data_IF_471701466231
#
_entry.id   IF_471701466231
#
_cell.length_a   1.000
_cell.length_b   1.000
_cell.length_c   1.000
_cell.angle_alpha   90.00
_cell.angle_beta   90.00
_cell.angle_gamma   90.00
#
_symmetry.space_group_name_H-M   'P 1'
#
loop_
_entity.id
_entity.type
_entity.pdbx_description
1 polymer ?
#
# COMPACT_ATOMS: atom_id res chain seq x y z
N UNK A 1 -42.43 19.23 10.82
CA UNK A 1 -41.89 18.65 9.62
C UNK A 1 -40.13 19.71 9.33
N UNK A 2 -40.25 20.97 9.33
CA UNK A 2 -39.04 21.80 9.73
C UNK A 2 -37.97 21.27 10.70
N UNK A 3 -38.61 21.79 11.66
CA UNK A 3 -37.47 21.54 12.68
C UNK A 3 -37.41 20.12 13.11
N UNK A 4 -37.93 19.21 12.62
CA UNK A 4 -37.13 17.70 12.41
C UNK A 4 -36.14 17.49 11.93
N UNK A 5 -36.42 18.32 10.54
CA UNK A 5 -35.07 18.20 9.63
C UNK A 5 -33.82 19.01 10.61
N UNK A 6 -33.68 19.91 11.13
CA UNK A 6 -33.44 20.74 11.73
C UNK A 6 -32.41 20.42 12.85
N UNK A 7 -33.30 19.50 13.79
CA UNK A 7 -33.33 19.01 14.81
C UNK A 7 -32.30 17.55 14.42
N UNK A 8 -32.60 17.35 13.27
CA UNK A 8 -31.85 15.86 12.52
C UNK A 8 -30.26 16.32 12.05
N UNK A 9 -30.08 17.54 11.34
CA UNK A 9 -28.96 18.41 11.36
C UNK A 9 -28.36 18.83 12.46
N UNK A 10 -28.58 18.62 13.85
CA UNK A 10 -28.21 19.80 14.84
C UNK A 10 -27.79 18.30 16.06
N UNK A 11 -28.21 17.05 15.87
CA UNK A 11 -28.50 16.42 16.68
C UNK A 11 -27.42 14.92 16.26
N UNK A 12 -26.93 14.95 17.34
CA UNK A 12 -25.27 14.07 17.14
C UNK A 12 -26.21 12.72 16.01
N UNK A 13 -26.98 12.34 16.75
CA UNK A 13 -27.64 10.80 15.89
C UNK A 13 -28.20 10.92 14.46
N UNK A 14 -27.29 10.50 13.57
CA UNK A 14 -27.70 10.89 12.44
C UNK A 14 -28.93 9.66 11.74
N UNK A 15 -30.16 10.19 11.28
CA UNK A 15 -30.96 9.48 10.65
C UNK A 15 -31.19 9.23 9.26
N UNK A 16 -30.97 8.15 8.57
CA UNK A 16 -31.69 8.40 7.26
C UNK A 16 -32.57 9.51 7.37
N UNK A 17 -32.88 9.99 6.14
CA UNK A 17 -33.98 10.99 5.07
C UNK A 17 -35.41 10.09 5.15
N UNK A 18 -35.32 8.57 5.09
CA UNK A 18 -36.29 8.27 5.10
C UNK A 18 -36.56 7.61 6.13
N UNK A 19 -35.70 7.39 7.55
CA UNK A 19 -36.48 7.27 8.87
C UNK A 19 -37.16 8.72 9.54
N UNK A 20 -36.69 9.86 9.11
CA UNK A 20 -37.21 11.15 9.64
C UNK A 20 -38.55 11.26 8.65
N UNK A 21 -38.86 10.78 7.55
CA UNK A 21 -40.38 10.51 7.27
C UNK A 21 -41.06 9.90 7.33
N UNK A 22 -40.25 8.46 7.98
CA UNK A 22 -41.26 7.67 8.77
C UNK A 22 -41.78 7.98 10.26
N UNK A 23 -40.91 8.62 10.70
CA UNK A 23 -41.00 9.24 12.49
C UNK A 23 -42.10 10.38 12.06
N UNK A 24 -42.30 11.27 10.74
CA UNK A 24 -43.44 12.02 10.45
C UNK A 24 -44.38 11.94 10.50
N UNK A 25 -44.62 10.62 9.65
CA UNK A 25 -45.80 9.83 9.28
C UNK A 25 -45.94 10.38 7.41
N UNK A 26 -44.77 10.74 6.99
CA UNK A 26 -44.68 11.59 5.82
C UNK A 26 -44.19 10.57 4.79
N UNK A 27 -43.75 10.80 3.54
CA UNK A 27 -42.82 10.24 2.01
C UNK A 27 -42.08 11.24 2.06
N UNK A 28 -40.80 10.52 1.51
CA UNK A 28 -39.78 11.34 1.28
C UNK A 28 -40.18 12.46 0.60
N UNK A 29 -40.55 12.11 -0.71
CA UNK A 29 -41.06 13.22 -1.56
C UNK A 29 -41.93 14.28 -0.71
N UNK A 30 -42.65 14.05 0.16
CA UNK A 30 -43.10 15.69 0.45
C UNK A 30 -41.99 16.34 1.34
N UNK A 31 -41.18 15.96 1.69
CA UNK A 31 -39.79 16.33 2.17
C UNK A 31 -39.34 17.25 1.29
N UNK A 32 -38.97 16.32 0.18
CA UNK A 32 -38.42 17.28 -1.08
C UNK A 32 -39.33 18.12 -1.77
N UNK A 33 -40.39 18.40 -1.47
CA UNK A 33 -41.23 19.22 -2.16
C UNK A 33 -41.43 20.54 -1.00
N UNK A 34 -41.50 20.07 0.02
CA UNK A 34 -41.46 21.49 1.28
C UNK A 34 -40.24 22.13 1.34
N UNK A 35 -39.21 21.35 1.54
CA UNK A 35 -37.87 21.60 1.83
C UNK A 35 -36.67 20.73 0.98
N UNK A 36 -36.41 21.12 0.16
CA UNK A 36 -36.00 21.11 -1.01
C UNK A 36 -34.28 21.28 -0.53
N UNK A 37 -33.66 21.89 -0.03
CA UNK A 37 -32.48 22.18 0.62
C UNK A 37 -32.25 21.91 1.85
N UNK A 38 -32.72 21.50 2.55
CA UNK A 38 -32.86 20.69 4.03
C UNK A 38 -33.23 19.36 3.67
N UNK A 39 -33.71 18.46 2.95
CA UNK A 39 -33.56 17.14 2.30
C UNK A 39 -32.36 16.87 1.70
N UNK A 40 -31.55 17.86 0.94
CA UNK A 40 -30.50 17.42 0.32
C UNK A 40 -29.85 17.80 1.57
N UNK A 41 -29.08 18.55 2.39
CA UNK A 41 -28.43 18.47 3.57
C UNK A 41 -28.46 17.24 4.52
N UNK A 42 -29.58 16.61 5.03
CA UNK A 42 -30.09 15.82 5.86
C UNK A 42 -29.57 14.39 4.81
N UNK A 43 -29.61 14.36 3.24
CA UNK A 43 -29.08 13.22 2.64
C UNK A 43 -27.76 13.37 2.29
N UNK A 44 -27.25 14.66 2.35
CA UNK A 44 -25.52 14.83 2.19
C UNK A 44 -24.80 14.67 3.44
N UNK A 45 -25.20 14.81 4.81
CA UNK A 45 -24.97 14.45 5.81
C UNK A 45 -25.00 13.14 5.77
N UNK A 46 -26.34 12.09 5.71
CA UNK A 46 -26.54 10.88 6.09
C UNK A 46 -25.46 9.76 4.88
N UNK A 47 -25.23 10.73 3.83
CA UNK A 47 -24.38 9.86 2.51
C UNK A 47 -23.15 10.04 3.05
N UNK A 48 -22.59 11.21 3.83
CA UNK A 48 -21.28 11.49 4.00
C UNK A 48 -20.59 10.72 5.32
N UNK A 49 -21.40 10.07 6.04
CA UNK A 49 -21.05 9.62 7.72
C UNK A 49 -21.68 8.47 7.77
N UNK A 50 -21.63 7.05 7.03
CA UNK A 50 -21.74 5.72 7.44
C UNK A 50 -20.46 5.34 7.97
N UNK A 51 -19.56 6.30 8.15
CA UNK A 51 -17.64 5.78 8.08
C UNK A 51 -17.33 7.07 9.98
N UNK A 52 -17.15 6.48 10.74
CA UNK A 52 -16.61 6.84 11.49
C UNK A 52 -15.32 7.61 11.53
N UNK A 53 -15.10 8.95 11.04
CA UNK A 53 -13.90 9.32 10.58
C UNK A 53 -12.52 9.57 11.30
N UNK A 54 -12.79 9.76 12.81
CA UNK A 54 -12.14 9.58 14.14
C UNK A 54 -11.48 8.33 14.19
N UNK A 55 -12.60 6.78 14.02
CA UNK A 55 -11.85 5.63 14.16
C UNK A 55 -11.53 5.22 12.93
N UNK A 56 -11.36 5.77 11.62
CA UNK A 56 -10.80 5.66 11.07
C UNK A 56 -8.63 6.12 10.43
N UNK A 57 -9.25 7.41 11.28
CA UNK A 57 -8.39 7.84 11.56
C UNK A 57 -7.16 7.35 12.40
N UNK A 58 -7.49 7.17 13.93
CA UNK A 58 -6.55 6.50 14.71
C UNK A 58 -6.38 5.37 14.10
N UNK A 59 -6.83 4.74 13.39
CA UNK A 59 -6.82 2.92 12.91
C UNK A 59 -5.46 3.37 11.84
N UNK A 60 -5.59 4.01 11.16
CA UNK A 60 -4.73 4.77 9.75
C UNK A 60 -3.34 4.92 10.84
N UNK A 61 -3.09 6.03 11.73
CA UNK A 61 -2.10 6.36 12.67
C UNK A 61 -1.86 5.23 13.44
N UNK A 62 -2.61 3.98 13.65
CA UNK A 62 -1.81 3.13 14.70
C UNK A 62 -1.05 2.43 13.79
N UNK A 63 -1.63 2.01 12.63
CA UNK A 63 -0.89 0.99 11.58
C UNK A 63 0.59 1.89 11.03
N UNK A 64 0.70 3.42 11.16
CA UNK A 64 1.89 4.40 11.03
C UNK A 64 2.59 3.87 12.21
N UNK A 65 2.22 3.88 13.15
CA UNK A 65 3.27 3.36 14.46
C UNK A 65 3.55 2.17 14.68
N UNK A 66 2.78 0.83 13.79
CA UNK A 66 3.38 -0.77 14.11
C UNK A 66 4.60 -0.91 12.90
N UNK A 67 5.16 -1.34 13.28
CA UNK A 67 6.62 -2.45 13.13
C UNK A 67 6.02 -3.77 11.90
N UNK A 68 5.19 -3.41 11.78
CA UNK A 68 4.35 -4.83 10.75
C UNK A 68 4.79 -4.37 9.18
N UNK A 69 4.64 -5.16 8.53
CA UNK A 69 4.97 -4.60 6.78
C UNK A 69 4.06 -3.75 6.38
N UNK A 70 4.04 -2.82 6.42
CA UNK A 70 3.30 -1.66 5.66
C UNK A 70 1.78 -1.87 4.32
N UNK A 71 0.87 -2.19 4.69
CA UNK A 71 0.15 -2.46 3.48
C UNK A 71 -0.18 -1.39 2.80
N UNK A 72 -0.45 -1.68 1.16
CA UNK A 72 -1.10 -0.62 0.60
C UNK A 72 -2.36 0.06 0.75
N UNK A 73 -2.81 1.66 0.34
CA UNK A 73 -3.91 1.82 1.02
C UNK A 73 -4.86 0.85 0.45
N UNK A 74 -5.02 0.33 -0.75
CA UNK A 74 -6.15 -0.54 -1.47
C UNK A 74 -5.92 -1.66 -0.30
N UNK A 75 -5.13 -2.32 -0.11
CA UNK A 75 -5.28 -3.44 0.80
C UNK A 75 -6.15 -3.19 2.01
N UNK A 76 -5.99 -1.78 2.39
CA UNK A 76 -6.35 -1.11 4.14
C UNK A 76 -8.02 -1.08 3.43
N UNK A 77 -8.18 -0.55 2.10
CA UNK A 77 -9.12 -0.48 2.58
C UNK A 77 -10.16 -1.38 1.93
N UNK A 78 -10.16 -2.46 1.33
CA UNK A 78 -10.08 -3.90 1.15
C UNK A 78 -10.58 -4.33 2.64
N UNK A 79 -9.22 -4.59 3.31
CA UNK A 79 -8.97 -5.35 4.35
C UNK A 79 -10.92 -4.86 5.33
N UNK A 80 -11.05 -3.44 5.54
CA UNK A 80 -11.40 -2.36 6.40
C UNK A 80 -13.00 -2.78 5.65
N UNK A 81 -13.42 -3.03 4.40
CA UNK A 81 -14.72 -2.55 3.94
C UNK A 81 -14.53 -1.41 3.78
N UNK A 82 -13.75 -0.69 3.50
CA UNK A 82 -13.65 0.65 3.05
C UNK A 82 -13.48 1.12 1.70
N UNK A 83 -13.83 1.98 1.22
CA UNK A 83 -13.67 2.33 -0.75
C UNK A 83 -12.60 3.50 -0.68
N UNK A 84 -11.56 3.43 -1.49
CA UNK A 84 -10.55 3.55 -1.42
C UNK A 84 -10.88 5.25 -1.50
N UNK A 85 -11.63 5.87 -2.68
CA UNK A 85 -12.08 7.22 -2.82
C UNK A 85 -12.60 8.07 -1.78
N UNK A 86 -12.76 7.23 0.11
CA UNK A 86 -13.40 7.90 1.23
C UNK A 86 -11.96 8.59 1.86
N UNK A 87 -10.92 7.25 1.73
CA UNK A 87 -9.58 7.82 2.23
C UNK A 87 -8.83 8.57 1.59
N UNK A 88 -9.09 8.17 0.29
CA UNK A 88 -8.42 9.67 -0.15
C UNK A 88 -8.73 10.52 -0.46
N UNK A 89 -10.26 11.15 -0.31
CA UNK A 89 -10.76 12.12 0.00
C UNK A 89 -10.81 12.62 1.33
N UNK A 90 -11.13 12.25 2.83
CA UNK A 90 -11.29 12.23 3.68
C UNK A 90 -9.78 12.18 4.52
N UNK A 91 -8.71 11.36 4.11
CA UNK A 91 -7.49 11.67 4.87
C UNK A 91 -5.88 11.78 3.99
N UNK A 92 -6.08 12.87 2.86
CA UNK A 92 -5.24 12.69 1.85
C UNK A 92 -3.04 12.62 2.48
N UNK A 93 -3.40 13.23 3.67
CA UNK A 93 -1.92 13.50 4.34
C UNK A 93 -1.56 12.15 4.46
N UNK A 94 -2.54 11.49 5.46
CA UNK A 94 -2.14 10.08 6.41
C UNK A 94 -2.27 8.52 4.74
N UNK A 95 -2.78 8.71 3.32
CA UNK A 95 -2.56 7.98 2.64
C UNK A 95 -0.74 8.59 2.12
N UNK A 96 -0.73 9.64 1.81
CA UNK A 96 0.38 10.25 1.47
C UNK A 96 1.33 9.51 2.38
N UNK A 97 1.11 9.63 3.43
CA UNK A 97 2.56 9.27 5.01
C UNK A 97 2.29 7.61 4.66
N UNK A 98 1.52 6.88 4.74
CA UNK A 98 1.38 5.10 4.19
C UNK A 98 2.40 4.84 2.97
N UNK A 99 1.74 5.72 1.96
CA UNK A 99 2.73 5.17 0.67
C UNK A 99 4.15 5.36 0.80
N UNK A 100 4.59 6.67 1.72
CA UNK A 100 5.89 6.76 1.32
C UNK A 100 6.87 5.90 2.47
N UNK A 101 6.09 4.91 3.70
CA UNK A 101 6.92 4.22 4.58
C UNK A 101 6.80 3.08 4.15
N UNK A 102 5.91 2.78 3.44
CA UNK A 102 5.81 1.51 2.01
C UNK A 102 6.70 1.57 1.08
N UNK A 103 6.89 2.30 0.51
CA UNK A 103 8.05 2.92 -0.74
C UNK A 103 9.68 2.52 0.03
N UNK A 104 9.45 3.20 0.96
CA UNK A 104 10.75 3.20 2.07
C UNK A 104 11.32 1.80 2.00
N UNK A 105 9.69 1.14 2.80
CA UNK A 105 10.37 -0.30 3.44
C UNK A 105 10.39 -1.25 1.94
N UNK A 106 9.82 -1.08 1.62
CA UNK A 106 10.00 -1.72 -0.16
C UNK A 106 11.39 -1.68 -0.86
N UNK A 107 11.88 -0.34 -0.74
CA UNK A 107 13.01 -0.43 -0.98
C UNK A 107 14.34 -1.28 -0.47
N UNK A 108 13.74 -0.84 1.25
CA UNK A 108 15.04 -1.42 2.17
C UNK A 108 14.91 -2.61 1.47
N UNK A 109 13.89 -3.65 1.97
CA UNK A 109 13.42 -5.05 1.47
C UNK A 109 14.21 -5.21 0.46
N UNK A 110 14.24 -4.59 -0.90
CA UNK A 110 14.93 -4.99 -2.09
C UNK A 110 16.43 -5.13 -1.85
N UNK A 111 17.13 -3.65 -1.19
CA UNK A 111 18.51 -3.23 -1.07
C UNK A 111 18.70 -4.93 -0.36
N UNK A 112 18.16 -5.19 0.46
CA UNK A 112 18.51 -6.55 1.52
C UNK A 112 18.26 -7.35 0.61
N UNK A 113 17.31 -7.93 0.26
CA UNK A 113 17.52 -9.37 -1.03
C UNK A 113 18.31 -9.05 -2.06
N UNK A 114 18.68 -7.86 -2.45
CA UNK A 114 20.26 -7.47 -3.52
C UNK A 114 21.50 -8.16 -3.00
N UNK A 115 21.56 -7.36 -1.72
CA UNK A 115 22.99 -7.77 -1.48
C UNK A 115 23.05 -9.23 -0.48
N UNK A 116 22.03 -9.98 0.05
CA UNK A 116 22.15 -11.59 0.13
C UNK A 116 22.16 -12.07 -1.41
N UNK A 117 21.76 -11.69 -2.61
CA UNK A 117 21.81 -12.30 -3.57
C UNK A 117 23.51 -11.98 -4.39
N UNK A 118 23.67 -10.95 -4.18
CA UNK A 118 25.13 -10.70 -4.12
C UNK A 118 26.37 -11.78 -3.56
N UNK A 119 26.02 -11.56 -2.18
CA UNK A 119 26.80 -12.64 -1.17
C UNK A 119 26.65 -14.25 -1.71
N UNK A 120 25.40 -14.43 -1.89
CA UNK A 120 24.91 -15.96 -2.74
C UNK A 120 26.08 -16.24 -4.28
N UNK A 121 26.15 -15.24 -4.77
CA UNK A 121 27.12 -15.14 -6.23
C UNK A 121 28.45 -15.62 -5.40
N UNK A 122 28.99 -14.35 -5.07
CA UNK A 122 30.22 -14.30 -4.87
C UNK A 122 30.57 -15.58 -4.30
N UNK A 123 29.86 -16.11 -3.11
CA UNK A 123 30.20 -17.39 -2.60
C UNK A 123 30.42 -18.71 -3.63
N UNK A 124 29.16 -18.70 -4.26
CA UNK A 124 29.35 -19.34 -5.09
C UNK A 124 30.30 -19.54 -6.55
N UNK A 125 30.36 -18.28 -6.86
CA UNK A 125 32.04 -18.21 -7.97
C UNK A 125 33.49 -18.89 -7.36
N UNK A 126 33.66 -18.63 -5.85
CA UNK A 126 34.68 -19.02 -4.87
C UNK A 126 34.95 -20.40 -4.56
N UNK A 127 33.25 -20.87 -4.71
CA UNK A 127 33.44 -22.48 -4.41
C UNK A 127 33.43 -23.74 -6.02
N UNK A 128 32.94 -22.61 -7.27
CA UNK A 128 33.44 -22.90 -8.46
C UNK A 128 35.07 -22.88 -8.82
N UNK A 129 35.58 -22.10 -8.49
CA UNK A 129 37.03 -21.64 -8.56
C UNK A 129 37.62 -22.67 -7.44
N UNK A 130 37.17 -23.13 -6.43
CA UNK A 130 38.11 -24.00 -5.82
C UNK A 130 37.76 -24.90 -6.68
N UNK A 131 36.86 -25.82 -7.13
CA UNK A 131 36.43 -26.93 -7.84
C UNK A 131 37.22 -27.04 -9.12
N UNK A 132 37.69 -25.80 -9.08
CA UNK A 132 39.13 -25.80 -10.79
C UNK A 132 37.80 -25.26 -11.98
N UNK A 133 36.40 -24.95 -11.58
CA UNK A 133 35.51 -24.87 -12.71
C UNK A 133 35.89 -23.20 -13.56
N UNK A 134 35.55 -22.68 -14.21
CA UNK A 134 35.58 -21.42 -14.80
C UNK A 134 34.53 -20.61 -14.03
N UNK A 135 33.87 -19.96 -13.10
CA UNK A 135 32.65 -19.48 -12.91
C UNK A 135 32.08 -19.10 -14.09
N UNK A 136 31.18 -19.47 -14.71
CA UNK A 136 30.75 -18.60 -15.82
C UNK A 136 29.27 -18.26 -15.22
N UNK A 137 28.48 -17.37 -16.25
CA UNK A 137 26.95 -17.26 -15.57
C UNK A 137 26.43 -18.33 -15.50
N UNK A 138 26.17 -19.28 -16.54
CA UNK A 138 25.49 -20.26 -16.85
C UNK A 138 26.21 -20.88 -15.47
N UNK A 139 27.07 -21.11 -15.10
CA UNK A 139 27.32 -22.18 -13.64
C UNK A 139 26.85 -21.81 -12.39
N UNK A 140 27.43 -20.30 -12.57
CA UNK A 140 26.64 -19.88 -11.21
C UNK A 140 24.87 -19.98 -10.94
N UNK A 141 24.45 -19.86 -12.18
CA UNK A 141 22.95 -20.25 -12.62
C UNK A 141 22.73 -21.48 -12.07
N UNK A 142 23.44 -22.61 -12.42
CA UNK A 142 22.92 -24.02 -12.04
C UNK A 142 23.44 -24.22 -10.71
N UNK A 143 24.51 -23.47 -10.76
CA UNK A 143 24.74 -24.08 -8.84
C UNK A 143 23.31 -23.45 -7.65
N UNK A 144 22.63 -22.09 -7.94
CA UNK A 144 21.91 -21.44 -7.89
C UNK A 144 20.24 -21.94 -7.64
N UNK A 145 20.63 -22.59 -8.52
CA UNK A 145 19.51 -23.20 -9.02
C UNK A 145 18.00 -22.00 -10.10
N UNK A 146 19.15 -21.28 -10.25
CA UNK A 146 18.55 -19.63 -10.79
C UNK A 146 19.17 -19.49 -12.23
N UNK A 147 18.52 -19.69 -13.37
CA UNK A 147 19.41 -19.46 -14.41
C UNK A 147 19.34 -17.62 -14.82
N UNK A 148 18.61 -17.35 -14.53
CA UNK A 148 18.23 -15.58 -14.32
C UNK A 148 18.93 -14.38 -13.28
N UNK A 149 19.98 -15.49 -12.20
CA UNK A 149 19.92 -15.00 -11.11
C UNK A 149 21.08 -13.31 -11.40
N UNK A 150 21.62 -13.65 -12.68
CA UNK A 150 22.49 -12.29 -13.16
C UNK A 150 21.98 -11.61 -13.88
N UNK A 151 20.93 -11.68 -13.68
CA UNK A 151 20.09 -10.25 -14.96
C UNK A 151 19.94 -9.44 -14.51
N UNK A 152 19.56 -9.02 -12.96
CA UNK A 152 19.66 -7.51 -12.48
C UNK A 152 21.42 -7.20 -12.74
N UNK A 153 21.24 -5.93 -12.98
CA UNK A 153 22.56 -5.20 -13.36
C UNK A 153 23.41 -5.32 -12.00
N UNK A 154 22.78 -5.41 -10.60
CA UNK A 154 23.80 -5.18 -9.30
C UNK A 154 23.83 -6.54 -9.14
N UNK A 155 23.40 -7.67 -9.32
CA UNK A 155 24.00 -9.38 -9.06
C UNK A 155 24.96 -9.51 -10.56
N UNK A 156 24.82 -9.37 -11.64
CA UNK A 156 25.74 -9.05 -12.66
C UNK A 156 26.99 -8.54 -12.22
N UNK A 157 26.96 -7.26 -11.38
CA UNK A 157 28.08 -6.37 -11.08
C UNK A 157 28.76 -7.39 -9.89
N UNK A 158 28.52 -7.45 -9.40
CA UNK A 158 28.63 -8.01 -7.69
C UNK A 158 29.21 -9.46 -8.63
N UNK A 159 28.91 -10.18 -9.52
CA UNK A 159 29.52 -11.29 -10.51
C UNK A 159 30.79 -11.06 -10.78
N UNK A 160 31.48 -10.23 -11.90
CA UNK A 160 32.34 -9.50 -12.57
C UNK A 160 33.27 -8.99 -11.10
N UNK A 161 32.96 -8.58 -9.94
CA UNK A 161 33.55 -8.34 -9.24
C UNK A 161 34.59 -9.46 -8.75
N UNK A 162 33.34 -10.30 -7.88
CA UNK A 162 33.91 -11.54 -7.35
C UNK A 162 34.96 -12.20 -8.60
N UNK A 163 34.62 -11.90 -10.02
CA UNK A 163 35.88 -13.04 -11.16
C UNK A 163 36.96 -11.80 -11.04
N UNK A 164 36.99 -10.68 -10.77
CA UNK A 164 37.83 -9.53 -10.48
C UNK A 164 38.94 -10.02 -9.53
N UNK A 165 38.30 -10.34 -8.29
CA UNK A 165 39.23 -10.25 -7.40
C UNK A 165 39.88 -11.68 -7.34
N UNK A 166 39.15 -12.72 -8.52
CA UNK A 166 40.11 -14.43 -8.37
C UNK A 166 41.23 -14.16 -9.75
N UNK A 167 41.23 -12.77 -10.40
CA UNK A 167 42.14 -12.50 -11.34
C UNK A 167 41.88 -13.03 -12.86
N UNK A 168 40.37 -13.27 -13.31
CA UNK A 168 39.73 -13.94 -14.12
C UNK A 168 39.79 -12.33 -15.12
N UNK A 169 39.90 -12.02 -16.69
CA UNK A 169 39.73 -11.10 -17.17
C UNK A 169 38.54 -10.79 -17.41
N UNK A 170 37.84 -9.34 -16.90
CA UNK A 170 36.24 -9.31 -16.67
C UNK A 170 36.03 -7.99 -17.60
N UNK A 171 36.80 -7.16 -18.93
CA UNK A 171 36.56 -6.02 -18.97
C UNK A 171 35.66 -6.62 -20.15
N UNK A 172 35.76 -7.60 -21.19
CA UNK A 172 34.32 -7.74 -22.22
C UNK A 172 32.77 -7.77 -21.47
N UNK A 173 32.90 -8.20 -20.21
CA UNK A 173 31.45 -8.21 -19.24
C UNK A 173 30.95 -6.83 -18.60
N UNK A 174 31.94 -6.14 -18.83
CA UNK A 174 32.00 -4.37 -18.22
C UNK A 174 30.45 -3.42 -18.98
N UNK A 175 30.18 -4.18 -20.21
CA UNK A 175 29.13 -3.50 -21.32
C UNK A 175 27.41 -3.47 -20.75
#
# INVERSE_FOLDING_TARGET
MKQALEDALVSDKRMSLKAIAQQLGCTTAVLYKRFPDLSQAVVTRYRGERIDKEQIRQQLQDMLRSSEKMPSIREIARQRGYRLAILERNFPDLCKEIALRRRIELRKQHEERMTRISLEIHQTVMILHQQGMYPSSIQVGKQLNNSHILRPKKAREAWILALDELGYPTDHLKK
#
